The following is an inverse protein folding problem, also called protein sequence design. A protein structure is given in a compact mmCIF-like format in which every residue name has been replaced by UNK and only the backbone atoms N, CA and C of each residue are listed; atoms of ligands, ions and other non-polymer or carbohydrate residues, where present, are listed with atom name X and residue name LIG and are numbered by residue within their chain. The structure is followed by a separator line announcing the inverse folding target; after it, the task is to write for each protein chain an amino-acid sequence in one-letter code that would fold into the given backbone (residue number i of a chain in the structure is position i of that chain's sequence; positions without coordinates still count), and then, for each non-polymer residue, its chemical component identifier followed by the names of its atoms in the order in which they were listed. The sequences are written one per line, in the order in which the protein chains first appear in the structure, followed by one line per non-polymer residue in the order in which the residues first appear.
data_IF_019126958601
#
_entry.id   IF_019126958601
#
_cell.length_a   1.000
_cell.length_b   1.000
_cell.length_c   1.000
_cell.angle_alpha   90.00
_cell.angle_beta   90.00
_cell.angle_gamma   90.00
#
_symmetry.space_group_name_H-M   'P 1'
#
loop_
_entity.id
_entity.type
_entity.pdbx_description
1 polymer ?
#
# COMPACT_ATOMS: atom_id res chain seq x y z
N UNK A 1 -7.72 -4.90 3.47
CA UNK A 1 -6.98 -6.12 4.03
C UNK A 1 -8.37 -7.06 4.02
N UNK A 2 -9.30 -7.26 3.04
CA UNK A 2 -10.09 -8.32 3.57
C UNK A 2 -9.17 -9.67 3.44
N UNK A 3 -10.19 -10.65 3.82
CA UNK A 3 -9.79 -12.31 3.47
C UNK A 3 -9.19 -12.45 2.36
N UNK A 4 -9.31 -11.62 1.68
CA UNK A 4 -8.36 -12.15 0.32
C UNK A 4 -7.48 -10.97 0.06
N UNK A 5 -5.74 -11.94 -0.25
CA UNK A 5 -4.88 -10.74 -0.21
C UNK A 5 -5.39 -10.05 -2.49
N UNK A 6 -4.79 -8.74 -2.22
CA UNK A 6 -5.24 -8.11 -3.26
C UNK A 6 -3.81 -7.73 -3.97
N UNK A 7 -3.59 -6.91 -5.17
CA UNK A 7 -2.35 -6.83 -5.52
C UNK A 7 -2.45 -5.54 -5.96
N UNK A 8 -1.39 -4.46 -5.65
CA UNK A 8 -1.70 -2.83 -5.76
C UNK A 8 -1.40 -2.92 -7.60
N UNK A 9 -2.00 -2.72 -8.39
CA UNK A 9 -2.09 -2.19 -9.68
C UNK A 9 -1.25 -1.18 -10.25
N UNK A 10 -2.00 -0.45 -8.87
CA UNK A 10 -1.97 1.22 -9.38
C UNK A 10 -0.10 1.66 -8.44
N UNK A 11 0.30 0.53 -7.48
CA UNK A 11 1.91 0.92 -7.38
C UNK A 11 2.57 0.45 -8.25
N UNK A 12 2.32 -0.72 -9.06
CA UNK A 12 3.59 -1.50 -10.06
C UNK A 12 3.22 -0.63 -10.89
N UNK A 13 2.06 -0.17 -11.71
CA UNK A 13 2.08 1.11 -12.84
C UNK A 13 2.96 2.14 -12.45
N UNK A 14 2.51 2.79 -11.17
CA UNK A 14 3.37 3.94 -11.30
C UNK A 14 5.23 3.86 -10.77
N UNK A 15 5.60 2.50 -10.29
CA UNK A 15 6.88 1.84 -10.28
C UNK A 15 7.50 2.22 -12.04
N UNK A 16 6.76 1.16 -12.60
CA UNK A 16 6.98 0.97 -14.27
C UNK A 16 7.01 2.82 -14.96
N UNK A 17 6.45 3.46 -14.33
CA UNK A 17 6.78 5.19 -15.05
C UNK A 17 7.06 5.54 -14.34
N UNK A 18 8.09 5.17 -13.64
CA UNK A 18 9.17 5.86 -12.88
C UNK A 18 9.09 7.14 -11.70
N UNK A 19 7.93 6.69 -11.12
CA UNK A 19 7.66 7.05 -10.15
C UNK A 19 8.59 6.96 -8.76
N UNK A 20 9.14 7.91 -7.79
CA UNK A 20 9.48 7.21 -6.68
C UNK A 20 9.03 6.30 -5.51
N UNK A 21 9.34 5.44 -4.91
CA UNK A 21 8.57 4.72 -3.77
C UNK A 21 7.62 5.55 -2.80
N UNK A 22 8.19 7.12 -2.84
CA UNK A 22 6.83 7.87 -1.71
C UNK A 22 5.91 7.93 -2.54
N UNK A 23 6.27 8.16 -3.62
CA UNK A 23 5.16 8.39 -4.25
C UNK A 23 3.62 7.41 -4.84
N UNK A 24 4.53 6.17 -5.46
CA UNK A 24 3.91 4.96 -5.70
C UNK A 24 3.43 4.78 -4.78
N UNK A 25 3.78 4.65 -3.48
CA UNK A 25 3.49 4.16 -2.20
C UNK A 25 1.99 4.63 -1.77
N UNK A 26 1.75 5.60 -1.99
CA UNK A 26 0.37 6.60 -1.77
C UNK A 26 -0.60 5.57 -2.03
N UNK A 27 -0.44 5.07 -3.42
CA UNK A 27 -1.59 3.91 -4.58
C UNK A 27 -1.64 2.83 -3.41
N UNK A 28 -0.88 2.30 -2.81
CA UNK A 28 -0.73 1.20 -1.48
C UNK A 28 -2.27 0.87 -1.24
N UNK A 29 -3.10 1.39 -0.53
CA UNK A 29 -4.28 1.85 0.08
C UNK A 29 -5.25 1.41 -0.97
N UNK A 30 -5.01 1.81 -2.51
CA UNK A 30 -6.72 1.93 -3.53
C UNK A 30 -6.95 0.78 -3.72
N UNK A 31 -8.31 0.06 -3.49
CA UNK A 31 -8.84 -1.10 -3.54
C UNK A 31 -8.72 -1.49 -2.07
N UNK A 32 -8.57 -1.18 -1.11
CA UNK A 32 -8.57 -1.77 0.23
C UNK A 32 -9.64 -1.15 1.18
N UNK A 33 -9.80 -2.57 1.32
CA UNK A 33 -11.56 -2.21 2.13
C UNK A 33 -10.84 -3.13 3.46
N UNK A 34 -9.96 -2.55 4.37
CA UNK A 34 -9.59 -3.38 5.95
C UNK A 34 -10.97 -3.66 6.67
N UNK A 35 -11.12 -4.35 7.73
CA UNK A 35 -11.84 -4.56 8.63
C UNK A 35 -11.39 -3.35 9.50
N UNK A 36 -12.31 -3.36 10.69
CA UNK A 36 -12.13 -2.14 11.44
C UNK A 36 -12.14 -3.26 12.99
N UNK A 37 -11.57 -3.69 13.62
CA UNK A 37 -12.01 -4.36 14.98
C UNK A 37 -11.01 -3.97 16.65
N UNK A 38 -10.62 -4.72 17.24
CA UNK A 38 -9.96 -4.38 18.62
C UNK A 38 -8.88 -3.79 18.52
N UNK A 39 -7.64 -4.28 17.42
CA UNK A 39 -6.75 -4.47 16.93
C UNK A 39 -6.11 -2.68 15.93
N UNK A 40 -7.38 -2.62 15.48
CA UNK A 40 -6.68 -1.10 14.46
C UNK A 40 -8.39 -0.65 14.11
N UNK A 41 -8.37 0.09 13.33
CA UNK A 41 -9.31 0.70 12.87
C UNK A 41 -8.66 0.61 11.36
N UNK A 42 -10.01 1.14 10.02
CA UNK A 42 -9.89 1.15 9.42
C UNK A 42 -8.81 1.66 8.16
N UNK A 43 -8.94 3.72 8.98
CA UNK A 43 -7.83 4.52 8.23
C UNK A 43 -6.48 3.85 9.00
N UNK A 44 -5.92 3.51 10.01
CA UNK A 44 -4.89 2.87 10.25
C UNK A 44 -4.34 1.67 9.39
N UNK A 45 -5.40 0.95 9.18
CA UNK A 45 -4.76 -0.07 7.95
C UNK A 45 -4.42 0.41 6.97
N UNK A 46 -5.38 1.77 6.42
CA UNK A 46 -4.93 1.99 5.15
C UNK A 46 -3.80 3.18 4.78
N UNK A 47 -3.74 3.76 6.30
CA UNK A 47 -1.98 4.18 6.29
C UNK A 47 -0.70 3.35 6.41
N UNK A 48 -0.63 2.16 7.05
CA UNK A 48 -0.17 1.18 7.11
C UNK A 48 0.09 0.35 5.72
N UNK A 49 -0.70 0.28 5.38
CA UNK A 49 -0.67 -0.25 3.30
C UNK A 49 0.43 1.04 2.95
N UNK A 50 0.54 2.17 3.42
CA UNK A 50 0.94 2.99 2.54
C UNK A 50 2.67 3.22 2.87
N UNK A 51 2.50 3.06 4.10
CA UNK A 51 3.98 3.15 4.64
C UNK A 51 4.48 1.59 5.14
N UNK A 52 4.21 0.89 5.16
CA UNK A 52 5.14 -0.44 4.48
C UNK A 52 5.33 -1.31 2.84
N UNK A 53 4.34 -0.63 2.39
CA UNK A 53 4.68 -0.43 0.34
C UNK A 53 6.31 0.25 0.33
N UNK A 54 6.33 1.61 1.09
CA UNK A 54 6.92 2.58 0.57
C UNK A 54 8.24 2.24 1.38
N UNK A 55 8.27 1.51 2.60
CA UNK A 55 9.63 0.87 2.94
C UNK A 55 10.19 -0.28 2.03
N UNK A 56 9.20 -1.17 1.77
CA UNK A 56 9.65 -2.22 0.62
C UNK A 56 10.20 -1.94 -0.30
N UNK A 57 9.53 -1.01 -0.94
CA UNK A 57 10.13 -0.48 -2.59
C UNK A 57 11.56 -0.06 -1.81
N UNK A 58 11.67 1.44 -0.73
CA UNK A 58 13.31 1.21 -0.51
C UNK A 58 14.04 0.43 -0.31
N UNK A 59 14.00 -0.65 0.04
CA UNK A 59 14.45 -1.58 0.65
C UNK A 59 15.20 -2.16 -0.67
N UNK A 60 13.80 -2.80 -1.64
CA UNK A 60 14.62 -2.87 -2.82
C UNK A 60 14.95 -2.14 -3.59
N UNK A 61 15.69 -1.22 -3.30
CA UNK A 61 16.00 -0.65 -4.39
C UNK A 61 14.95 0.69 -5.67
N UNK A 62 13.53 0.04 -5.45
CA UNK A 62 13.12 1.05 -6.26
C UNK A 62 12.40 2.17 -5.87
#
# INVERSE_FOLDING_TARGET
MDSRPIRATAVEEAIKNGSSAAEASELAAEGCEPPADINAGMDYRRHLARVLTRRGLEESGR
#
